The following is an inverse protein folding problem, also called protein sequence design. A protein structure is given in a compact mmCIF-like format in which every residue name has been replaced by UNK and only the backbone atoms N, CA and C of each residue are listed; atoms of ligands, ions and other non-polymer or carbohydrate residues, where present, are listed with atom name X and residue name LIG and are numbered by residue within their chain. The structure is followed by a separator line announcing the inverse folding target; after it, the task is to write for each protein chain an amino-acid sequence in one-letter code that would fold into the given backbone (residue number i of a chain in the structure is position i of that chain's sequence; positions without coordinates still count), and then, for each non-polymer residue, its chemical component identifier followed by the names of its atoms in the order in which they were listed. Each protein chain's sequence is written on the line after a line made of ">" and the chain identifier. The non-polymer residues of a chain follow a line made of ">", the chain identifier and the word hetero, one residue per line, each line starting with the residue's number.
data_IF_173079651292
#
_entry.id   IF_173079651292
#
_cell.length_a   1.000
_cell.length_b   1.000
_cell.length_c   1.000
_cell.angle_alpha   90.00
_cell.angle_beta   90.00
_cell.angle_gamma   90.00
#
_symmetry.space_group_name_H-M   'P 1'
#
loop_
_entity.id
_entity.type
_entity.pdbx_description
1 polymer ?
#
# COMPACT_ATOMS: atom_id res chain seq x y z
N UNK A 1 -6.70 -1.91 67.50
CA UNK A 1 -6.11 -1.39 66.36
C UNK A 1 -5.63 -2.53 66.26
N UNK A 2 -5.82 -3.10 64.79
CA UNK A 2 -5.29 -4.11 63.92
C UNK A 2 -5.46 -3.00 62.14
N UNK A 3 -3.83 -3.09 61.91
CA UNK A 3 -4.28 -2.31 60.51
C UNK A 3 -3.87 -3.18 59.56
N UNK A 4 -4.85 -3.39 58.72
CA UNK A 4 -4.40 -4.58 57.75
C UNK A 4 -3.73 -3.93 56.38
N UNK A 5 -2.83 -4.45 55.85
CA UNK A 5 -2.07 -3.49 54.99
C UNK A 5 -2.41 -4.62 53.90
N UNK A 6 -2.76 -3.68 53.13
CA UNK A 6 -3.22 -4.31 51.55
C UNK A 6 -1.85 -3.62 50.64
N UNK A 7 -1.70 -5.48 50.33
CA UNK A 7 -0.13 -5.45 49.56
C UNK A 7 -0.95 -5.10 47.91
N UNK A 8 -0.63 -4.77 47.05
CA UNK A 8 -1.31 -3.97 45.76
C UNK A 8 0.43 -4.86 45.46
N UNK A 9 -0.39 -5.92 44.75
CA UNK A 9 0.58 -6.76 43.82
C UNK A 9 0.65 -5.78 41.85
N UNK A 10 1.38 -5.02 41.99
CA UNK A 10 1.55 -4.43 40.52
C UNK A 10 1.89 -5.28 39.56
N UNK A 11 1.38 -6.06 38.83
CA UNK A 11 1.29 -6.98 37.84
C UNK A 11 1.46 -5.89 36.95
N UNK A 12 3.13 -5.97 36.70
CA UNK A 12 3.55 -5.29 35.21
C UNK A 12 3.40 -6.27 34.09
N UNK A 13 2.41 -6.19 33.38
CA UNK A 13 2.60 -6.69 32.58
C UNK A 13 3.39 -6.19 31.39
N UNK A 14 4.59 -7.05 31.19
CA UNK A 14 5.11 -6.82 30.06
C UNK A 14 5.12 -6.86 28.61
N UNK A 15 4.10 -6.29 27.80
CA UNK A 15 4.27 -6.38 26.59
C UNK A 15 5.40 -6.60 25.74
N UNK A 16 5.89 -7.65 25.29
CA UNK A 16 6.65 -7.91 24.15
C UNK A 16 6.49 -6.67 23.12
N UNK A 17 7.77 -5.62 23.50
CA UNK A 17 8.13 -5.17 22.59
C UNK A 17 8.68 -5.88 20.88
N UNK A 18 7.99 -5.75 20.33
CA UNK A 18 8.33 -6.73 18.59
C UNK A 18 9.32 -5.21 17.87
N UNK A 19 10.19 -5.50 18.09
CA UNK A 19 10.87 -4.80 17.17
C UNK A 19 10.93 -4.64 15.87
N UNK A 20 10.10 -3.87 15.32
CA UNK A 20 9.81 -3.50 13.76
C UNK A 20 10.46 -3.85 12.69
N UNK A 21 10.45 -5.03 11.51
CA UNK A 21 11.31 -5.28 10.63
C UNK A 21 11.61 -4.00 9.95
N UNK A 22 13.10 -3.63 9.80
CA UNK A 22 13.73 -2.80 9.25
C UNK A 22 13.48 -3.28 7.75
N UNK A 23 12.94 -2.40 6.83
CA UNK A 23 12.80 -2.82 5.13
C UNK A 23 13.75 -2.15 4.51
N UNK A 24 14.66 -2.13 4.34
CA UNK A 24 15.60 -1.44 3.42
C UNK A 24 16.02 -1.73 1.66
N UNK A 25 15.42 -0.97 1.06
CA UNK A 25 15.71 -1.80 -0.46
C UNK A 25 16.87 -0.57 -1.15
N UNK A 26 17.69 -1.52 -1.70
CA UNK A 26 18.83 -0.39 -2.18
C UNK A 26 18.23 -0.28 -3.79
N UNK A 27 18.60 0.69 -4.46
CA UNK A 27 17.79 0.83 -5.79
C UNK A 27 17.78 0.06 -6.36
N UNK A 28 18.64 -0.64 -7.19
CA UNK A 28 18.45 -1.81 -7.62
C UNK A 28 17.03 -2.60 -7.44
N UNK A 29 16.76 -3.03 -6.21
CA UNK A 29 16.03 -3.97 -5.84
C UNK A 29 14.47 -3.29 -5.74
N UNK A 30 14.76 -1.83 -5.53
CA UNK A 30 13.66 -0.93 -5.79
C UNK A 30 12.96 -0.44 -7.36
N UNK A 31 14.36 -0.58 -8.12
CA UNK A 31 13.65 -0.15 -9.61
C UNK A 31 12.73 -1.76 -10.06
N UNK A 32 13.21 -2.73 -9.58
CA UNK A 32 13.15 -4.34 -10.07
C UNK A 32 11.14 -4.44 -9.70
N UNK A 33 11.37 -3.80 -8.12
CA UNK A 33 10.01 -3.89 -7.82
C UNK A 33 9.17 -2.95 -8.48
N UNK A 34 9.59 -1.63 -8.49
CA UNK A 34 8.69 -0.73 -9.62
C UNK A 34 8.28 -0.92 -10.59
N UNK A 35 9.01 -1.30 -11.27
CA UNK A 35 8.87 -1.98 -12.66
C UNK A 35 7.31 -2.82 -12.74
N UNK A 36 7.81 -3.64 -11.67
CA UNK A 36 6.56 -4.86 -11.81
C UNK A 36 5.38 -4.17 -11.09
N UNK A 37 5.39 -3.09 -10.75
CA UNK A 37 4.22 -2.29 -9.59
C UNK A 37 3.83 -1.22 -11.43
N UNK A 38 4.86 -0.82 -11.87
CA UNK A 38 3.92 -0.18 -12.89
C UNK A 38 3.50 -1.44 -14.33
N UNK A 39 3.76 -2.35 -14.39
CA UNK A 39 3.29 -2.72 -15.05
C UNK A 39 1.72 -3.64 -14.89
N UNK A 40 1.61 -3.84 -13.70
CA UNK A 40 0.29 -4.06 -12.89
C UNK A 40 -0.74 -2.88 -12.82
N UNK A 41 0.13 -1.45 -12.48
CA UNK A 41 -1.08 -1.01 -12.48
C UNK A 41 -1.41 -0.28 -14.11
N UNK A 42 -0.65 -0.03 -15.08
CA UNK A 42 -0.93 0.73 -16.28
C UNK A 42 0.03 -0.13 -17.29
N UNK A 43 0.16 -1.08 -17.22
CA UNK A 43 1.24 -1.87 -18.28
C UNK A 43 1.98 -1.43 -18.81
N UNK A 44 3.11 -0.91 -17.81
CA UNK A 44 4.30 0.12 -18.48
C UNK A 44 4.33 1.56 -19.30
N UNK A 45 2.81 1.70 -18.96
CA UNK A 45 2.53 3.00 -19.85
C UNK A 45 3.03 4.02 -19.36
N UNK A 46 3.94 5.25 -20.02
CA UNK A 46 4.15 6.56 -19.52
C UNK A 46 3.09 7.25 -19.77
N UNK A 47 1.79 7.38 -20.33
CA UNK A 47 0.57 7.78 -20.12
C UNK A 47 -0.17 7.57 -19.12
N UNK A 48 0.30 6.21 -18.80
CA UNK A 48 -0.42 5.40 -17.51
C UNK A 48 -0.37 6.26 -16.06
N UNK A 49 1.16 6.62 -15.67
CA UNK A 49 1.33 7.63 -14.63
C UNK A 49 0.46 8.51 -14.61
N UNK A 50 -0.25 9.05 -15.69
CA UNK A 50 -1.23 10.30 -14.98
C UNK A 50 -2.38 9.76 -15.44
N UNK A 51 -3.56 9.67 -14.32
CA UNK A 51 -4.54 9.28 -15.08
C UNK A 51 -5.62 10.22 -14.44
N UNK A 52 -6.86 9.91 -14.35
CA UNK A 52 -8.16 10.54 -13.44
C UNK A 52 -9.14 10.17 -14.13
N UNK A 53 -9.70 9.11 -13.35
CA UNK A 53 -11.08 7.82 -13.87
C UNK A 53 -12.56 9.07 -14.06
N UNK A 54 -13.01 8.66 -14.37
CA UNK A 54 -14.66 9.15 -14.28
C UNK A 54 -15.23 8.76 -13.07
N UNK A 55 -15.46 9.91 -12.34
CA UNK A 55 -16.23 9.96 -11.71
C UNK A 55 -15.07 9.78 -9.96
N UNK A 56 -14.75 10.11 -10.02
CA UNK A 56 -13.14 10.41 -8.99
C UNK A 56 -12.74 11.94 -8.95
N UNK A 57 -12.58 12.04 -8.09
CA UNK A 57 -12.31 13.79 -7.50
C UNK A 57 -11.07 14.35 -7.43
N UNK A 58 -9.78 13.15 -7.57
CA UNK A 58 -8.52 13.26 -7.97
C UNK A 58 -7.45 12.44 -8.89
N UNK A 59 -6.71 13.04 -9.37
CA UNK A 59 -5.78 12.53 -10.34
C UNK A 59 -4.93 11.63 -9.37
N UNK A 60 -4.72 10.43 -10.11
CA UNK A 60 -3.73 9.38 -9.79
C UNK A 60 -2.64 9.17 -10.41
N UNK A 61 -1.44 9.75 -9.59
CA UNK A 61 -0.14 9.55 -10.39
C UNK A 61 0.93 8.30 -10.00
N UNK A 62 2.10 8.66 -10.67
CA UNK A 62 3.38 7.58 -10.64
C UNK A 62 2.55 5.83 -10.36
N UNK A 63 3.89 5.12 -10.19
CA UNK A 63 3.66 3.69 -10.23
C UNK A 63 2.66 3.15 -9.32
N UNK A 64 2.85 3.88 -8.05
CA UNK A 64 1.73 3.74 -6.93
C UNK A 64 0.34 4.08 -7.36
N UNK A 65 -0.09 5.08 -8.23
CA UNK A 65 -1.44 5.43 -8.87
C UNK A 65 -1.57 6.37 -7.31
N UNK A 66 -1.02 7.46 -6.81
CA UNK A 66 -0.66 8.33 -5.56
C UNK A 66 -1.85 8.93 -5.91
N UNK A 67 -2.93 9.40 -4.99
CA UNK A 67 -3.72 10.20 -5.20
C UNK A 67 -2.90 11.48 -5.36
N UNK A 68 -3.61 12.91 -5.64
CA UNK A 68 -4.07 14.22 -5.83
C UNK A 68 -4.85 15.20 -5.80
N UNK A 69 -5.14 15.12 -5.18
CA UNK A 69 -6.40 16.41 -4.71
C UNK A 69 -6.08 18.13 -5.23
N UNK A 70 -7.13 18.60 -6.00
CA UNK A 70 -7.49 19.77 -6.29
C UNK A 70 -7.73 20.67 -5.04
N UNK A 71 -7.25 21.41 -4.86
CA UNK A 71 -7.73 22.53 -3.82
C UNK A 71 -8.71 23.25 -3.31
N UNK A 72 -9.49 22.47 -2.10
CA UNK A 72 -10.46 22.51 -1.27
C UNK A 72 -11.23 21.26 -1.20
N UNK A 73 -10.19 20.44 -1.82
CA UNK A 73 -10.61 18.68 -1.24
C UNK A 73 -9.03 17.92 -1.22
N UNK A 74 -8.77 18.31 -0.06
CA UNK A 74 -7.79 18.11 0.79
C UNK A 74 -8.03 16.97 1.38
N UNK A 75 -7.22 16.10 1.77
CA UNK A 75 -7.65 15.12 2.53
C UNK A 75 -6.15 14.74 2.90
N UNK A 76 -5.44 15.17 4.00
CA UNK A 76 -4.15 14.99 3.89
C UNK A 76 -3.43 13.19 4.62
N UNK A 77 -4.52 12.22 4.75
CA UNK A 77 -4.23 10.68 4.93
C UNK A 77 -4.50 10.20 3.70
N UNK A 78 -5.34 11.01 2.70
CA UNK A 78 -5.95 10.11 1.47
C UNK A 78 -4.60 10.61 0.36
N UNK A 79 -3.74 11.96 0.33
CA UNK A 79 -3.42 12.84 -0.66
C UNK A 79 -1.68 12.14 -0.32
N UNK A 80 -1.58 11.18 -1.26
CA UNK A 80 -0.60 10.05 -1.49
C UNK A 80 0.72 10.61 -2.26
N UNK A 81 0.25 11.47 -3.37
CA UNK A 81 1.02 12.19 -3.81
C UNK A 81 1.66 13.35 -3.14
N UNK A 82 1.10 14.31 -2.43
CA UNK A 82 1.72 14.99 -1.85
C UNK A 82 2.60 14.59 -0.76
N UNK A 83 2.22 13.08 -0.01
CA UNK A 83 3.48 12.62 0.89
C UNK A 83 4.14 11.91 0.32
N UNK A 84 4.15 11.38 -1.00
CA UNK A 84 5.69 11.05 -2.18
C UNK A 84 6.62 12.31 -2.20
N UNK A 85 6.05 13.15 -2.69
CA UNK A 85 6.61 14.60 -2.71
C UNK A 85 7.51 14.69 -1.59
N UNK A 86 7.29 15.22 -0.45
CA UNK A 86 7.73 15.10 0.70
C UNK A 86 8.77 13.75 1.41
N UNK A 87 8.71 13.05 0.74
CA UNK A 87 9.61 11.90 0.67
C UNK A 87 10.75 11.83 -0.09
N UNK A 88 10.20 12.44 -1.19
CA UNK A 88 11.48 12.87 -2.00
C UNK A 88 12.47 13.81 -1.57
N UNK A 89 12.02 14.66 -1.34
CA UNK A 89 12.37 15.80 -0.88
C UNK A 89 13.43 15.39 0.10
N UNK A 90 13.19 14.70 1.62
CA UNK A 90 13.63 13.96 2.17
C UNK A 90 14.96 13.34 2.23
N UNK A 91 14.49 12.86 1.14
CA UNK A 91 15.68 11.71 0.22
C UNK A 91 16.31 12.33 -0.79
N UNK A 92 16.59 13.66 -0.55
CA UNK A 92 17.19 14.75 -1.80
C UNK A 92 16.81 14.49 -3.30
N UNK A 93 15.99 13.80 -3.65
CA UNK A 93 15.45 14.22 -5.14
C UNK A 93 15.31 15.19 -5.55
N UNK A 94 16.30 16.09 -6.48
CA UNK A 94 15.53 16.96 -7.44
C UNK A 94 14.01 17.10 -7.77
N UNK A 95 13.16 17.93 -6.95
CA UNK A 95 11.76 17.84 -7.34
C UNK A 95 11.05 19.05 -8.32
N UNK A 96 10.29 18.91 -9.25
CA UNK A 96 10.22 20.05 -10.06
C UNK A 96 10.03 21.22 -9.34
N UNK A 97 10.09 22.62 -9.72
CA UNK A 97 10.19 23.69 -8.93
C UNK A 97 8.27 24.08 -8.17
N UNK A 98 7.54 23.69 -9.17
CA UNK A 98 6.31 23.99 -9.32
C UNK A 98 5.34 22.64 -8.37
N UNK A 99 6.41 21.36 -7.56
CA UNK A 99 6.29 20.83 -7.20
C UNK A 99 6.49 21.05 -5.77
N UNK A 100 7.64 22.11 -5.44
CA UNK A 100 8.06 22.33 -3.98
C UNK A 100 7.80 22.96 -3.50
N UNK A 101 7.73 23.14 -1.86
CA UNK A 101 7.42 23.73 -0.94
C UNK A 101 6.78 23.27 0.25
N UNK A 102 6.94 23.57 1.35
CA UNK A 102 6.77 23.12 2.83
C UNK A 102 5.41 22.29 2.91
N UNK A 103 4.11 22.86 2.46
CA UNK A 103 3.13 22.27 2.02
C UNK A 103 3.16 21.88 0.20
N UNK A 104 3.34 20.69 0.06
CA UNK A 104 2.98 20.57 -1.41
C UNK A 104 1.96 21.21 -2.18
N UNK A 105 1.59 21.99 -2.99
CA UNK A 105 0.80 22.74 -3.70
C UNK A 105 -0.27 21.48 -4.08
N UNK A 106 -1.53 21.79 -4.14
CA UNK A 106 -2.59 20.88 -4.40
C UNK A 106 -2.17 20.68 -6.01
N UNK A 107 -3.46 19.82 -6.78
CA UNK A 107 -2.96 19.08 -7.84
C UNK A 107 -3.84 20.45 -8.95
N UNK A 108 -2.74 21.03 -9.61
CA UNK A 108 -2.76 22.45 -10.84
C UNK A 108 -3.98 22.30 -11.56
N UNK A 109 -5.09 21.09 -11.80
CA UNK A 109 -5.84 20.74 -12.53
C UNK A 109 -7.39 20.85 -11.68
N UNK A 110 -8.34 21.69 -11.87
CA UNK A 110 -9.34 21.64 -10.94
C UNK A 110 -10.68 20.71 -11.08
N UNK A 111 -10.85 20.57 -12.55
CA UNK A 111 -11.48 19.08 -12.88
C UNK A 111 -10.69 17.93 -13.98
N UNK A 112 -11.17 17.06 -13.81
CA UNK A 112 -11.10 15.81 -15.42
C UNK A 112 -10.56 16.53 -16.33
N UNK A 113 -11.65 17.95 -16.57
CA UNK A 113 -11.49 17.81 -18.32
C UNK A 113 -10.07 18.77 -18.16
N UNK A 114 -9.83 19.78 -17.39
CA UNK A 114 -9.10 20.76 -17.43
C UNK A 114 -8.06 19.84 -17.15
N UNK A 115 -7.70 18.47 -16.68
CA UNK A 115 -6.22 17.71 -16.53
C UNK A 115 -5.95 16.65 -17.89
N UNK A 116 -7.53 16.75 -18.82
CA UNK A 116 -7.50 15.59 -19.90
C UNK A 116 -6.59 16.48 -20.69
N UNK A 117 -7.15 18.07 -21.02
CA UNK A 117 -7.06 19.03 -22.03
C UNK A 117 -5.70 19.46 -21.70
N UNK A 118 -4.47 19.11 -20.82
CA UNK A 118 -3.32 19.65 -20.44
C UNK A 118 -2.68 18.42 -20.73
N UNK A 119 -2.85 17.24 -21.13
CA UNK A 119 -2.29 15.76 -21.34
C UNK A 119 -1.04 15.80 -22.05
N UNK A 120 -1.15 16.98 -22.90
CA UNK A 120 0.19 17.17 -23.91
C UNK A 120 0.88 18.33 -23.55
N UNK A 121 0.63 18.84 -22.68
CA UNK A 121 1.20 20.57 -21.85
C UNK A 121 2.81 19.90 -21.40
N UNK A 122 3.41 21.17 -21.60
CA UNK A 122 5.00 21.01 -21.18
C UNK A 122 4.73 20.55 -19.91
N UNK A 123 3.93 21.04 -18.79
CA UNK A 123 4.18 20.32 -17.64
C UNK A 123 3.71 18.94 -16.88
N UNK A 124 2.42 18.52 -17.87
CA UNK A 124 2.58 17.56 -18.05
C UNK A 124 3.42 16.77 -18.48
N UNK A 125 4.41 16.78 -19.30
CA UNK A 125 5.12 16.08 -19.85
C UNK A 125 6.11 15.63 -19.17
N UNK A 126 6.77 17.08 -18.32
CA UNK A 126 7.47 17.63 -17.39
C UNK A 126 6.97 16.14 -16.04
N UNK A 127 6.21 16.27 -15.67
CA UNK A 127 5.42 15.42 -14.45
C UNK A 127 5.84 13.73 -14.92
N UNK A 128 5.25 13.49 -16.02
CA UNK A 128 5.94 12.46 -16.69
C UNK A 128 7.02 11.81 -16.37
N UNK A 129 7.91 12.70 -16.89
CA UNK A 129 9.37 12.27 -16.91
C UNK A 129 10.01 11.81 -15.36
N UNK A 130 9.85 13.24 -14.82
CA UNK A 130 9.78 12.98 -13.65
C UNK A 130 9.53 11.77 -12.67
N UNK A 131 8.15 11.32 -12.93
CA UNK A 131 7.86 10.32 -12.45
C UNK A 131 8.54 8.84 -12.91
N UNK A 132 9.00 9.18 -14.20
CA UNK A 132 9.55 7.63 -14.69
C UNK A 132 11.48 7.44 -14.26
N UNK A 133 11.85 8.74 -13.84
CA UNK A 133 13.09 8.87 -14.06
C UNK A 133 13.69 8.58 -11.81
N UNK A 134 12.37 8.55 -11.52
CA UNK A 134 11.78 8.43 -9.92
C UNK A 134 11.24 6.91 -9.71
N UNK A 135 11.14 6.12 -10.44
CA UNK A 135 10.85 4.99 -10.15
C UNK A 135 10.91 4.30 -8.90
N UNK A 136 12.75 4.20 -8.87
CA UNK A 136 13.04 3.07 -7.63
C UNK A 136 12.75 3.68 -6.32
N UNK A 137 12.24 5.39 -6.55
CA UNK A 137 12.31 6.06 -5.14
C UNK A 137 10.82 5.88 -4.90
N UNK A 138 9.99 5.80 -5.89
CA UNK A 138 8.44 6.01 -5.45
C UNK A 138 8.18 4.47 -4.87
N UNK A 139 9.19 3.08 -5.38
CA UNK A 139 8.82 2.13 -5.17
C UNK A 139 9.08 1.90 -3.43
N UNK A 140 10.52 2.67 -2.75
CA UNK A 140 10.99 3.14 -1.76
C UNK A 140 9.99 3.68 -1.27
N UNK A 141 9.21 4.55 -1.77
CA UNK A 141 8.42 5.27 -0.21
C UNK A 141 7.08 4.50 -0.16
N UNK A 142 6.92 3.54 -1.13
CA UNK A 142 5.66 2.46 -1.30
C UNK A 142 6.41 1.49 -0.17
N UNK A 143 7.28 1.19 0.23
CA UNK A 143 8.29 0.01 1.44
C UNK A 143 8.01 1.22 2.82
N UNK A 144 8.23 2.17 2.58
CA UNK A 144 8.11 3.40 3.48
C UNK A 144 7.09 3.07 4.29
N UNK A 145 5.82 3.35 3.49
CA UNK A 145 4.14 3.14 3.95
C UNK A 145 4.11 2.20 4.42
N UNK A 146 4.30 1.02 4.17
CA UNK A 146 4.08 -0.58 4.38
C UNK A 146 5.00 -0.58 5.88
N UNK A 147 6.00 -0.26 5.91
CA UNK A 147 6.58 0.23 7.43
C UNK A 147 6.14 0.63 8.44
N UNK A 148 5.49 1.74 7.91
CA UNK A 148 4.83 3.10 9.19
C UNK A 148 3.14 2.23 8.98
N UNK A 149 2.84 1.41 8.47
CA UNK A 149 1.43 0.91 8.76
C UNK A 149 1.62 -0.37 9.00
N UNK A 150 2.56 -0.81 9.58
CA UNK A 150 2.76 -2.33 10.15
C UNK A 150 2.49 -2.00 11.64
N UNK A 151 2.74 -0.62 12.55
CA UNK A 151 2.55 -1.08 14.19
C UNK A 151 0.96 -0.43 14.27
N UNK A 152 0.28 -0.02 13.19
CA UNK A 152 -0.75 -0.17 13.28
C UNK A 152 -2.09 -1.36 12.58
N UNK A 153 -1.58 -2.22 12.09
CA UNK A 153 -1.75 -3.54 11.79
C UNK A 153 -1.98 -4.54 12.85
N UNK A 154 -0.72 -4.90 13.66
CA UNK A 154 -0.89 -5.17 14.73
C UNK A 154 -1.34 -4.71 15.74
N UNK A 155 -1.62 -3.69 16.44
CA UNK A 155 -2.54 -3.07 17.43
C UNK A 155 -4.00 -3.29 17.11
N UNK A 156 -4.36 -3.47 15.34
CA UNK A 156 -5.52 -3.72 15.47
C UNK A 156 -5.96 -5.23 15.11
N UNK A 157 -4.46 -6.24 15.65
CA UNK A 157 -5.23 -7.71 15.28
C UNK A 157 -5.30 -8.00 16.93
N UNK A 158 -6.11 -9.21 16.89
CA UNK A 158 -6.39 -10.23 18.43
C UNK A 158 -4.94 -10.41 18.76
N UNK A 159 -5.23 -10.11 20.12
CA UNK A 159 -3.48 -10.47 20.93
C UNK A 159 -2.87 -11.53 20.38
N UNK A 160 -3.79 -12.97 20.53
CA UNK A 160 -3.44 -14.64 19.81
C UNK A 160 -2.92 -14.55 18.53
N UNK A 161 -3.66 -13.24 17.51
CA UNK A 161 -2.90 -13.37 16.37
C UNK A 161 -1.50 -12.59 15.80
N UNK A 162 -1.57 -11.64 17.01
CA UNK A 162 -0.64 -10.43 16.84
C UNK A 162 0.98 -11.28 16.64
N UNK A 163 1.36 -12.53 16.91
CA UNK A 163 2.67 -13.19 16.62
C UNK A 163 2.81 -13.65 15.47
N UNK A 164 1.98 -13.92 14.96
CA UNK A 164 1.58 -15.02 13.55
C UNK A 164 1.45 -13.94 12.20
N UNK A 165 0.89 -12.90 12.36
CA UNK A 165 0.98 -11.72 12.16
C UNK A 165 2.17 -11.21 11.37
N UNK A 166 3.20 -10.94 12.68
CA UNK A 166 4.56 -10.53 13.22
C UNK A 166 5.36 -11.10 12.35
N UNK A 167 5.04 -12.75 12.47
CA UNK A 167 6.26 -13.86 12.03
C UNK A 167 5.92 -13.73 10.33
N UNK A 168 4.83 -13.75 9.76
CA UNK A 168 4.56 -14.11 8.14
C UNK A 168 4.72 -12.64 7.75
N UNK A 169 4.74 -11.59 7.95
CA UNK A 169 5.10 -10.26 7.71
C UNK A 169 6.54 -10.35 7.92
N UNK A 170 7.46 -10.82 8.59
CA UNK A 170 8.67 -10.84 8.37
C UNK A 170 9.28 -11.99 7.59
N UNK A 171 8.60 -13.20 7.63
CA UNK A 171 9.10 -14.17 6.98
C UNK A 171 8.79 -13.83 4.94
N UNK A 172 8.22 -13.04 5.08
CA UNK A 172 7.84 -12.51 3.48
C UNK A 172 8.64 -11.19 3.36
N UNK A 173 8.97 -10.53 4.25
CA UNK A 173 10.18 -9.26 3.87
C UNK A 173 11.69 -9.55 3.91
N UNK A 174 11.49 -10.81 4.30
CA UNK A 174 12.80 -11.31 4.25
C UNK A 174 13.63 -11.90 2.69
N UNK A 175 12.58 -11.40 1.91
CA UNK A 175 13.18 -11.47 -0.09
C UNK A 175 12.23 -10.39 -0.56
N UNK A 176 13.22 -10.41 -1.78
CA UNK A 176 12.37 -9.75 -3.01
C UNK A 176 11.25 -9.97 -3.47
N UNK A 177 10.84 -11.12 -3.43
CA UNK A 177 9.52 -11.15 -3.80
C UNK A 177 8.61 -11.06 -2.86
N UNK A 178 8.60 -11.40 -1.44
CA UNK A 178 8.16 -11.16 -0.58
C UNK A 178 7.72 -9.82 -0.30
N UNK A 179 8.69 -8.66 -0.53
CA UNK A 179 8.38 -7.44 -0.26
C UNK A 179 8.01 -7.02 -1.27
N UNK A 180 7.74 -7.21 -2.72
CA UNK A 180 6.75 -6.62 -3.94
C UNK A 180 5.59 -7.06 -3.43
N UNK A 181 5.30 -8.49 -2.94
CA UNK A 181 4.19 -9.06 -2.59
C UNK A 181 3.46 -8.12 -2.00
N UNK A 182 4.05 -8.06 -0.80
CA UNK A 182 3.33 -6.75 0.41
C UNK A 182 2.82 -5.63 0.01
N UNK A 183 4.48 -5.03 -0.75
CA UNK A 183 4.09 -3.77 -1.20
C UNK A 183 2.93 -3.37 -2.22
N UNK A 184 2.69 -4.54 -3.45
CA UNK A 184 1.94 -3.93 -4.41
C UNK A 184 0.35 -4.62 -3.77
N UNK A 185 0.31 -5.69 -3.53
CA UNK A 185 -0.91 -5.65 -2.24
C UNK A 185 -1.41 -4.60 -1.52
N UNK A 186 -0.45 -4.11 -1.15
CA UNK A 186 -1.13 -2.69 -0.21
C UNK A 186 -1.59 -1.62 -1.04
N UNK A 187 -1.00 -1.29 -1.97
CA UNK A 187 -0.89 -0.68 -3.14
C UNK A 187 -2.30 -1.18 -3.59
N UNK A 188 -2.64 -1.97 -4.18
CA UNK A 188 -3.66 -2.86 -4.75
C UNK A 188 -5.68 -3.20 -4.14
N UNK A 189 -5.09 -3.10 -2.84
CA UNK A 189 -6.05 -4.01 -2.22
C UNK A 189 -6.08 -2.95 -0.45
N UNK A 190 -4.88 -2.16 -0.04
CA UNK A 190 -4.80 -1.54 0.95
C UNK A 190 -4.73 -2.30 1.99
N UNK A 191 -4.43 -1.72 3.31
CA UNK A 191 -3.61 -2.27 4.45
C UNK A 191 -4.84 -3.70 5.29
N UNK A 192 -5.80 -3.35 5.06
CA UNK A 192 -6.97 -4.22 5.33
C UNK A 192 -6.99 -3.07 7.25
N UNK A 193 -6.70 -2.87 7.47
CA UNK A 193 -7.19 -2.19 8.75
C UNK A 193 -8.50 -1.18 9.31
N UNK A 194 -9.45 -0.93 8.40
CA UNK A 194 -10.27 -0.54 8.49
C UNK A 194 -11.39 -0.99 9.52
N UNK A 195 -12.58 -0.15 9.33
CA UNK A 195 -13.77 -0.39 10.03
C UNK A 195 -14.47 -2.21 9.92
N UNK A 196 -14.42 -2.28 8.28
CA UNK A 196 -14.74 -3.57 7.65
C UNK A 196 -14.08 -4.66 8.00
N UNK A 197 -12.93 -4.36 8.32
CA UNK A 197 -11.86 -5.58 8.57
C UNK A 197 -11.93 -5.79 10.10
N UNK A 198 -12.31 -4.94 11.20
CA UNK A 198 -12.67 -5.11 12.28
C UNK A 198 -14.04 -6.37 12.32
N UNK A 199 -15.02 -6.54 11.73
CA UNK A 199 -15.36 -7.47 11.59
C UNK A 199 -15.29 -8.50 10.68
N UNK A 200 -13.96 -8.90 10.31
CA UNK A 200 -13.49 -10.04 9.97
C UNK A 200 -14.04 -10.00 8.29
N UNK A 201 -14.34 -9.36 8.20
CA UNK A 201 -15.31 -8.84 6.66
C UNK A 201 -14.27 -8.41 5.46
N UNK A 202 -13.06 -8.23 5.78
CA UNK A 202 -11.94 -7.55 5.20
C UNK A 202 -11.20 -8.14 4.09
N UNK A 203 -10.63 -7.36 2.82
CA UNK A 203 -9.52 -8.15 1.82
C UNK A 203 -8.20 -7.64 1.87
N UNK A 204 -8.09 -6.22 2.98
CA UNK A 204 -6.52 -6.31 2.44
C UNK A 204 -5.13 -6.82 3.32
N UNK A 205 -4.32 -6.53 3.32
CA UNK A 205 -2.92 -7.18 4.08
C UNK A 205 -3.65 -8.23 4.97
N UNK A 206 -3.96 -7.71 5.97
CA UNK A 206 -4.18 -8.46 7.08
C UNK A 206 -4.83 -9.36 6.49
N UNK A 207 -5.70 -9.28 5.94
CA UNK A 207 -7.01 -10.94 6.27
C UNK A 207 -5.73 -11.73 5.28
N UNK A 208 -5.42 -11.24 3.90
CA UNK A 208 -4.62 -12.27 3.43
C UNK A 208 -3.38 -12.98 4.60
N UNK A 209 -2.31 -11.88 5.41
CA UNK A 209 -1.63 -12.75 6.22
C UNK A 209 -1.71 -13.59 7.53
N UNK A 210 -3.67 -12.78 8.11
CA UNK A 210 -4.30 -14.16 8.51
C UNK A 210 -4.28 -15.34 7.79
N UNK A 211 -5.00 -15.27 6.62
CA UNK A 211 -5.39 -16.81 5.94
C UNK A 211 -4.64 -17.84 5.75
N UNK A 212 -3.27 -17.13 5.55
CA UNK A 212 -1.99 -17.68 5.36
C UNK A 212 -1.82 -19.22 6.46
N UNK A 213 -2.85 -18.86 7.96
CA UNK A 213 -2.30 -20.09 8.81
C UNK A 213 -3.17 -21.11 7.94
N UNK A 214 -4.17 -21.01 7.10
CA UNK A 214 -4.56 -22.09 5.93
C UNK A 214 -4.60 -22.72 4.85
N UNK A 215 -3.11 -22.11 4.88
CA UNK A 215 -2.85 -22.58 3.31
C UNK A 215 -2.18 -23.81 3.59
N UNK A 216 -2.16 -24.57 2.73
CA UNK A 216 -1.63 -25.87 2.52
C UNK A 216 0.08 -25.98 3.14
N UNK A 217 0.39 -27.40 3.97
CA UNK A 217 1.59 -27.01 4.43
C UNK A 217 3.12 -27.47 3.12
N UNK A 218 2.52 -27.56 1.79
CA UNK A 218 3.69 -27.51 1.37
C UNK A 218 3.98 -26.53 0.22
N UNK A 219 3.54 -25.35 0.64
CA UNK A 219 3.69 -24.27 -0.11
C UNK A 219 5.04 -23.33 1.08
N UNK A 220 5.89 -22.56 -0.04
CA UNK A 220 6.74 -21.88 0.67
C UNK A 220 5.81 -20.48 0.86
N UNK A 221 6.47 -19.38 1.95
CA UNK A 221 5.60 -18.32 2.48
C UNK A 221 4.96 -17.67 1.32
N UNK A 222 5.46 -17.18 0.18
CA UNK A 222 5.20 -16.45 -0.85
C UNK A 222 4.12 -17.16 -1.63
N UNK A 223 4.33 -18.31 -2.15
CA UNK A 223 3.26 -19.56 -2.48
C UNK A 223 1.97 -19.32 -1.73
N UNK A 224 1.84 -19.48 -0.27
CA UNK A 224 0.91 -19.47 1.01
C UNK A 224 0.40 -17.81 1.04
N UNK A 225 0.93 -17.10 0.45
CA UNK A 225 0.50 -15.22 0.77
C UNK A 225 -0.36 -15.12 -0.73
N UNK A 226 0.01 -15.72 -2.24
CA UNK A 226 -0.46 -15.64 -3.04
C UNK A 226 -2.13 -16.62 -2.75
N UNK A 227 -1.73 -17.49 -2.65
CA UNK A 227 -2.93 -18.12 -1.82
C UNK A 227 -4.25 -18.15 -1.37
N UNK A 228 -3.62 -17.08 -0.07
CA UNK A 228 -4.54 -16.67 0.72
C UNK A 228 -5.14 -15.54 0.08
N UNK A 229 -4.39 -14.45 -0.48
CA UNK A 229 -4.62 -13.41 -1.12
C UNK A 229 -6.32 -13.79 -2.38
N UNK A 230 -5.49 -14.79 -3.27
CA UNK A 230 -7.09 -15.60 -3.82
C UNK A 230 -7.61 -15.64 -3.10
N UNK A 231 -7.80 -16.45 -2.47
CA UNK A 231 -9.28 -16.46 -1.35
C UNK A 231 -9.80 -15.62 -0.86
N UNK A 232 -8.84 -14.39 -0.35
CA UNK A 232 -9.24 -13.05 0.13
C UNK A 232 -10.23 -12.58 -1.55
N UNK A 233 -9.57 -12.37 -2.40
CA UNK A 233 -10.29 -11.95 -3.09
C UNK A 233 -11.58 -12.78 -3.93
N UNK A 234 -11.65 -14.05 -4.18
CA UNK A 234 -12.77 -14.93 -4.22
C UNK A 234 -14.07 -14.94 -3.50
N UNK A 235 -13.57 -14.24 -2.44
CA UNK A 235 -14.78 -14.42 -1.17
C UNK A 235 -15.11 -13.08 -1.24
N UNK A 236 -14.57 -11.52 -1.57
CA UNK A 236 -14.90 -10.46 -1.83
C UNK A 236 -15.82 -10.61 -2.65
N UNK A 237 -15.32 -11.19 -3.86
CA UNK A 237 -16.17 -11.27 -5.19
C UNK A 237 -17.92 -11.76 -5.19
N UNK A 238 -17.77 -13.39 -3.78
CA UNK A 238 -18.71 -13.97 -3.36
C UNK A 238 -19.77 -13.12 -2.36
N UNK A 239 -19.06 -12.14 -1.40
CA UNK A 239 -20.16 -11.47 -0.92
C UNK A 239 -20.45 -9.94 -1.13
N UNK A 240 -20.09 -9.48 -2.92
CA UNK A 240 -20.59 -8.67 -3.37
C UNK A 240 -21.33 -8.55 -3.88
N UNK A 241 -22.33 -6.97 -3.79
CA UNK A 241 -23.59 -7.01 -4.23
C UNK A 241 -23.58 -7.69 -5.79
N UNK A 242 -25.13 -8.04 -6.35
CA UNK A 242 -25.11 -8.76 -7.82
C UNK A 242 -24.84 -7.56 -8.97
N UNK A 243 -25.52 -6.11 -7.99
CA UNK A 243 -25.45 -4.85 -9.33
C UNK A 243 -23.71 -4.13 -8.95
N UNK A 244 -23.08 -5.01 -8.43
CA UNK A 244 -21.14 -4.42 -8.50
C UNK A 244 -20.79 -4.83 -9.86
N UNK A 245 -21.07 -6.00 -10.25
CA UNK A 245 -20.37 -6.95 -11.49
C UNK A 245 -18.90 -6.99 -11.05
N UNK A 246 -17.86 -7.10 -9.90
CA UNK A 246 -17.04 -7.19 -9.37
C UNK A 246 -16.25 -8.82 -10.00
N UNK A 247 -17.32 -9.83 -9.87
CA UNK A 247 -16.51 -10.89 -10.38
C UNK A 247 -15.77 -10.40 -11.94
N UNK A 248 -15.81 -9.48 -12.86
CA UNK A 248 -14.93 -9.17 -14.09
C UNK A 248 -13.91 -8.92 -13.70
N UNK A 249 -13.91 -8.45 -12.67
CA UNK A 249 -12.16 -7.98 -12.10
C UNK A 249 -11.29 -9.22 -12.05
N UNK A 250 -11.55 -10.01 -11.06
CA UNK A 250 -11.33 -11.35 -10.68
C UNK A 250 -10.08 -12.04 -11.22
N UNK A 251 -10.49 -12.47 -12.85
CA UNK A 251 -9.43 -12.76 -13.66
C UNK A 251 -8.14 -11.89 -13.79
N UNK A 252 -8.56 -9.98 -13.48
CA UNK A 252 -7.09 -9.72 -13.33
C UNK A 252 -6.65 -9.60 -12.05
N UNK A 253 -7.10 -9.80 -11.29
CA UNK A 253 -6.73 -9.53 -9.53
C UNK A 253 -5.90 -10.91 -9.70
N UNK A 254 -6.28 -11.89 -10.27
CA UNK A 254 -5.48 -13.40 -9.73
C UNK A 254 -3.97 -13.04 -10.41
N UNK A 255 -4.35 -12.46 -12.00
CA UNK A 255 -3.22 -12.32 -12.89
C UNK A 255 -2.15 -11.71 -12.02
N UNK A 256 -2.32 -10.34 -11.56
CA UNK A 256 -1.63 -9.33 -10.84
C UNK A 256 -1.08 -10.02 -9.53
N UNK A 257 -1.45 -10.99 -8.94
CA UNK A 257 -1.31 -11.76 -7.68
C UNK A 257 0.21 -12.84 -7.90
N UNK A 258 -0.66 -13.33 -9.09
CA UNK A 258 0.77 -14.86 -9.29
C UNK A 258 1.73 -13.95 -10.03
N UNK A 259 2.35 -12.43 -10.57
CA UNK A 259 3.20 -11.98 -10.75
C UNK A 259 4.13 -11.57 -9.31
N UNK A 260 3.36 -12.20 -8.16
CA UNK A 260 4.26 -12.35 -6.96
C UNK A 260 5.42 -13.61 -6.88
N UNK A 261 4.83 -14.89 -7.82
CA UNK A 261 5.68 -15.60 -7.38
C UNK A 261 6.79 -15.83 -8.92
N UNK A 262 7.30 -14.55 -9.62
CA UNK A 262 8.05 -14.28 -10.36
C UNK A 262 8.84 -13.07 -9.90
#
# INVERSE_FOLDING_TARGET
>A
MRRVFFLILLLCYLTPAFGYPFIDINRESALRIGIKIWYNECNGKIAGLTTWNNGERFASLGIGHFNWFPKGHLNSAKDGFPQLIRYMERVGVTVPYWLQGEITPPCPWHTREEFQAAQQSKKMQELRQFLVDTIPVQAQFMVYRLVNALPKLITNTPYEDREFIFEQFVNLSSTPQGIYALVDYVNFKGEGAGVFSKRGSGWGLLQVVEGMRYAPCHLNTVQAFVWSANNALTERVRQASPSSHEGKWLPGWRNRICTYLH
#
